data_IF_968036543697
#
_entry.id   IF_968036543697
#
_cell.length_a   1.000
_cell.length_b   1.000
_cell.length_c   1.000
_cell.angle_alpha   90.00
_cell.angle_beta   90.00
_cell.angle_gamma   90.00
#
_symmetry.space_group_name_H-M   'P 1'
#
loop_
_entity.id
_entity.type
_entity.pdbx_description
1 polymer ?
#
# COMPACT_ATOMS: atom_id res chain seq x y z
N UNK A 1 -5.60 2.02 30.47
CA UNK A 1 -5.23 1.23 30.04
C UNK A 1 -4.01 1.28 28.84
N UNK A 2 -3.19 1.41 28.71
CA UNK A 2 -1.86 2.08 27.97
C UNK A 2 -2.36 1.15 26.65
N UNK A 3 -2.35 1.79 25.43
CA UNK A 3 -2.98 1.38 24.10
C UNK A 3 -1.61 0.44 23.61
N UNK A 4 -1.41 -0.53 22.54
CA UNK A 4 -0.48 -0.86 22.00
C UNK A 4 -0.44 -0.27 20.72
N UNK A 5 1.28 -0.54 20.45
CA UNK A 5 1.78 0.31 18.98
C UNK A 5 1.60 -1.15 18.12
N UNK A 6 1.22 -0.83 16.61
CA UNK A 6 1.21 -1.82 15.76
C UNK A 6 1.62 -1.26 14.60
N UNK A 7 2.69 -1.54 13.68
CA UNK A 7 2.58 -1.25 12.74
C UNK A 7 2.55 -2.11 11.49
N UNK A 8 1.66 -1.74 10.07
CA UNK A 8 1.16 -2.50 9.29
C UNK A 8 1.24 -1.84 7.70
N UNK A 9 1.61 -2.47 6.64
CA UNK A 9 1.82 -2.54 5.31
C UNK A 9 0.39 -3.06 5.10
N UNK A 10 0.07 -3.17 3.74
CA UNK A 10 -1.10 -3.78 3.15
C UNK A 10 -0.64 -2.76 1.27
N UNK A 11 -0.10 -3.85 0.25
CA UNK A 11 -0.10 -3.35 -1.12
C UNK A 11 -0.96 -4.49 -1.48
N UNK A 12 -1.26 -3.62 -2.49
CA UNK A 12 -1.65 -4.44 -3.83
C UNK A 12 -0.81 -4.27 -5.13
N UNK A 13 0.15 -5.25 -5.85
CA UNK A 13 0.46 -4.87 -6.70
C UNK A 13 -0.35 -5.51 -8.53
N UNK A 14 -0.31 -4.80 -9.63
CA UNK A 14 -1.09 -5.22 -10.98
C UNK A 14 0.24 -5.00 -11.65
N UNK A 15 0.45 -6.15 -12.15
CA UNK A 15 1.82 -6.41 -12.82
C UNK A 15 1.11 -7.36 -14.63
N UNK A 16 1.85 -6.84 -15.46
CA UNK A 16 1.97 -7.21 -16.89
C UNK A 16 2.42 -8.49 -16.88
N UNK A 17 2.18 -9.70 -17.42
CA UNK A 17 2.31 -11.15 -17.77
C UNK A 17 3.19 -11.23 -19.02
N UNK A 18 4.36 -11.37 -18.57
CA UNK A 18 5.22 -11.22 -20.35
C UNK A 18 4.95 -12.74 -20.80
N UNK A 19 4.41 -12.55 -22.61
CA UNK A 19 3.79 -13.27 -23.25
C UNK A 19 2.69 -13.57 -22.81
N UNK A 20 1.27 -12.84 -22.12
CA UNK A 20 0.33 -12.72 -22.14
C UNK A 20 -0.55 -11.88 -22.62
N UNK A 21 -2.06 -11.29 -22.47
CA UNK A 21 -2.65 -10.07 -22.57
C UNK A 21 -3.27 -10.14 -21.08
N UNK A 22 -2.78 -10.41 -20.37
CA UNK A 22 -3.15 -10.48 -18.58
C UNK A 22 -2.33 -9.95 -18.21
N UNK A 23 -2.91 -9.63 -16.87
CA UNK A 23 -2.26 -9.18 -15.68
C UNK A 23 -1.70 -10.52 -14.38
N UNK A 24 -1.12 -10.45 -13.84
CA UNK A 24 -1.12 -10.78 -12.07
C UNK A 24 -1.43 -10.06 -11.38
N UNK A 25 -1.69 -10.25 -10.30
CA UNK A 25 -2.13 -9.58 -8.70
C UNK A 25 -1.26 -9.96 -7.61
N UNK A 26 -0.58 -9.59 -6.61
CA UNK A 26 -0.40 -9.89 -5.41
C UNK A 26 -1.26 -9.23 -4.72
N UNK A 27 -1.83 -9.23 -3.78
CA UNK A 27 -1.70 -9.38 -2.30
C UNK A 27 -0.79 -9.47 -1.28
N UNK A 28 -0.59 -8.07 -0.36
CA UNK A 28 0.75 -8.40 0.71
C UNK A 28 0.33 -7.64 1.90
N UNK A 29 0.04 -8.31 3.07
CA UNK A 29 -0.19 -7.75 4.64
C UNK A 29 0.57 -8.35 5.40
N UNK A 30 1.49 -7.26 5.83
CA UNK A 30 1.98 -7.08 6.88
C UNK A 30 2.33 -6.60 8.35
N UNK A 31 1.98 -6.99 9.49
CA UNK A 31 2.05 -6.04 10.82
C UNK A 31 3.40 -6.51 11.31
N UNK A 32 3.87 -5.37 12.47
CA UNK A 32 4.90 -5.10 12.86
C UNK A 32 4.99 -4.88 14.35
N UNK A 33 5.38 -5.78 15.57
CA UNK A 33 5.34 -4.94 16.89
C UNK A 33 6.32 -4.81 17.43
N UNK A 34 6.54 -3.25 17.07
CA UNK A 34 7.87 -2.87 17.96
C UNK A 34 8.22 -3.14 19.15
N UNK A 35 7.19 -3.65 20.45
CA UNK A 35 7.78 -3.91 21.78
C UNK A 35 7.93 -5.15 21.65
N UNK A 36 7.31 -6.43 20.78
CA UNK A 36 7.95 -7.77 20.63
C UNK A 36 9.08 -7.86 19.95
N UNK A 37 9.41 -6.87 18.93
CA UNK A 37 10.21 -6.82 17.46
C UNK A 37 9.51 -8.27 16.58
N UNK A 38 8.37 -8.66 16.59
CA UNK A 38 7.54 -9.67 15.58
C UNK A 38 7.31 -8.64 14.52
N UNK A 39 7.89 -9.39 13.44
CA UNK A 39 7.23 -9.14 12.50
C UNK A 39 6.18 -10.07 11.33
N UNK A 40 5.21 -10.17 10.97
CA UNK A 40 3.95 -11.22 10.50
C UNK A 40 4.09 -10.64 9.47
N UNK A 41 3.81 -11.67 8.31
CA UNK A 41 3.49 -11.32 6.84
C UNK A 41 2.60 -12.65 6.25
N UNK A 42 1.86 -11.98 5.19
CA UNK A 42 1.32 -13.46 4.57
C UNK A 42 0.85 -12.44 3.32
N UNK A 43 1.07 -13.11 1.94
CA UNK A 43 0.24 -12.93 0.64
C UNK A 43 -0.26 -13.75 -0.46
N UNK A 44 -1.23 -13.32 -1.25
CA UNK A 44 -1.95 -14.27 -1.73
C UNK A 44 -1.83 -13.32 -3.30
N UNK A 45 -1.64 -14.54 -4.44
CA UNK A 45 -0.95 -14.07 -5.60
C UNK A 45 -2.29 -14.63 -6.45
N UNK A 46 -2.73 -14.06 -7.99
CA UNK A 46 -3.84 -14.50 -8.59
C UNK A 46 -3.27 -14.28 -9.93
N UNK A 47 -3.78 -15.13 -11.11
CA UNK A 47 -3.82 -14.92 -12.49
C UNK A 47 -5.21 -14.58 -12.69
N UNK A 48 -5.88 -13.72 -13.72
CA UNK A 48 -7.56 -13.42 -13.91
C UNK A 48 -8.05 -14.63 -13.84
N UNK A 49 -9.39 -14.72 -13.67
CA UNK A 49 -10.36 -13.97 -13.77
C UNK A 49 -9.99 -13.30 -12.11
N UNK A 50 -9.84 -11.56 -12.18
CA UNK A 50 -10.35 -10.79 -11.33
C UNK A 50 -11.66 -10.51 -11.48
N UNK A 51 -12.15 -10.32 -10.26
CA UNK A 51 -14.17 -9.97 -11.00
C UNK A 51 -13.77 -8.15 -10.38
N UNK A 52 -14.79 -7.69 -10.99
CA UNK A 52 -14.84 -5.83 -10.45
C UNK A 52 -13.94 -4.81 -10.41
N UNK A 53 -12.75 -5.16 -11.88
CA UNK A 53 -11.74 -4.13 -12.15
C UNK A 53 -12.45 -3.31 -13.12
N UNK A 54 -13.60 -2.18 -13.02
CA UNK A 54 -13.94 -1.75 -13.82
C UNK A 54 -12.95 -0.77 -14.09
N UNK A 55 -12.72 -0.17 -15.41
CA UNK A 55 -11.96 0.73 -15.71
C UNK A 55 -11.92 2.31 -15.42
N UNK A 56 -11.12 2.89 -14.33
CA UNK A 56 -11.98 4.12 -14.22
C UNK A 56 -12.20 3.85 -12.78
N UNK A 57 -12.73 3.42 -11.84
CA UNK A 57 -12.66 2.71 -10.88
C UNK A 57 -11.83 2.58 -9.89
N UNK A 58 -11.48 2.83 -8.58
CA UNK A 58 -10.31 2.21 -7.91
C UNK A 58 -10.25 1.21 -7.19
N UNK A 59 -11.82 1.06 -7.51
CA UNK A 59 -12.03 -0.58 -6.33
C UNK A 59 -12.01 -1.54 -6.94
N UNK A 60 -10.87 -2.59 -6.25
CA UNK A 60 -10.04 -3.94 -6.47
C UNK A 60 -10.47 -4.54 -5.11
N UNK A 61 -10.80 -5.91 -5.92
CA UNK A 61 -10.96 -7.10 -4.88
C UNK A 61 -10.17 -7.98 -5.55
N UNK A 62 -9.09 -8.91 -5.02
CA UNK A 62 -8.10 -9.50 -5.18
C UNK A 62 -8.22 -10.86 -4.14
N UNK A 63 -9.17 -12.11 -4.46
CA UNK A 63 -9.32 -12.45 -3.41
C UNK A 63 -9.74 -12.82 -2.38
N UNK A 64 -8.65 -12.70 -1.31
CA UNK A 64 -9.04 -11.93 0.27
C UNK A 64 -8.54 -10.48 0.52
N UNK A 65 -8.44 -9.96 -0.60
CA UNK A 65 -7.61 -8.31 -0.17
C UNK A 65 -8.82 -7.41 -0.84
N UNK A 66 -9.35 -6.38 -0.70
CA UNK A 66 -9.55 -5.32 -1.37
C UNK A 66 -9.84 -3.67 -0.81
N UNK A 67 -9.42 -3.46 -2.21
CA UNK A 67 -9.38 -1.98 -1.70
C UNK A 67 -10.13 -0.88 -2.36
N UNK A 68 -11.40 -0.24 -1.97
CA UNK A 68 -12.55 0.56 -2.55
C UNK A 68 -12.49 1.94 -1.54
N UNK A 69 -12.93 3.00 -2.68
CA UNK A 69 -12.94 4.42 -2.15
C UNK A 69 -14.51 4.60 -1.27
N UNK A 70 -14.15 5.34 -0.55
CA UNK A 70 -15.29 5.51 0.77
C UNK A 70 -15.67 6.50 0.21
N UNK A 71 -17.58 6.64 0.32
CA UNK A 71 -18.22 8.36 -0.02
C UNK A 71 -17.95 9.45 0.53
N UNK A 72 -16.86 9.26 1.58
CA UNK A 72 -16.02 10.53 2.74
C UNK A 72 -15.19 11.45 1.89
N UNK A 73 -14.49 10.42 0.16
CA UNK A 73 -13.36 10.79 0.27
C UNK A 73 -12.39 10.29 0.06
N UNK A 74 -11.85 9.03 1.48
CA UNK A 74 -11.20 8.45 1.60
C UNK A 74 -11.08 6.94 0.87
N UNK A 75 -10.53 5.77 1.79
CA UNK A 75 -10.60 4.62 1.63
C UNK A 75 -11.12 3.30 2.23
N UNK A 76 -11.45 2.42 2.30
CA UNK A 76 -11.53 0.99 2.75
C UNK A 76 -10.82 0.67 2.02
N UNK A 77 -10.20 -0.54 3.24
CA UNK A 77 -9.29 -1.71 2.73
C UNK A 77 -9.35 -2.98 4.01
N UNK A 78 -9.62 -4.31 3.28
CA UNK A 78 -10.14 -5.51 3.92
C UNK A 78 -8.65 -6.46 3.64
N UNK A 79 -8.26 -7.11 4.77
CA UNK A 79 -7.82 -7.91 3.62
C UNK A 79 -7.62 -9.53 4.82
N UNK A 80 -7.35 -10.74 4.72
CA UNK A 80 -7.29 -11.50 4.90
C UNK A 80 -6.34 -12.74 4.52
N UNK A 81 -5.29 -12.81 5.39
CA UNK A 81 -4.23 -13.13 5.02
C UNK A 81 -3.64 -14.58 6.15
N UNK A 82 -3.83 -15.71 6.15
CA UNK A 82 -2.44 -16.51 7.17
C UNK A 82 -3.52 -16.25 8.24
N UNK A 83 -2.92 -15.74 9.40
CA UNK A 83 -3.56 -15.38 10.65
C UNK A 83 -3.41 -13.82 10.72
N UNK A 84 -3.36 -12.86 9.80
CA UNK A 84 -3.91 -11.32 9.79
C UNK A 84 -5.11 -11.39 8.77
N UNK A 85 -5.69 -10.66 9.67
CA UNK A 85 -6.52 -9.42 8.76
C UNK A 85 -6.45 -8.04 9.34
N UNK A 86 -7.45 -7.56 8.41
CA UNK A 86 -7.01 -5.72 8.22
C UNK A 86 -8.75 -5.64 7.69
N UNK A 87 -9.71 -4.87 8.66
CA UNK A 87 -10.71 -4.09 8.02
C UNK A 87 -10.65 -2.75 8.66
N UNK A 88 -10.37 -1.99 7.51
CA UNK A 88 -9.72 -0.23 8.38
C UNK A 88 -10.32 0.82 6.59
N UNK A 89 -10.96 1.60 7.58
CA UNK A 89 -10.80 2.77 6.70
C UNK A 89 -10.35 4.28 7.15
N UNK A 90 -9.54 4.84 5.98
CA UNK A 90 -8.54 5.54 6.01
C UNK A 90 -8.83 6.77 5.16
N UNK A 91 -9.23 7.76 6.24
CA UNK A 91 -9.92 9.46 5.76
C UNK A 91 -8.94 10.52 5.21
N UNK A 92 -8.36 11.06 4.26
CA UNK A 92 -7.45 11.81 3.75
C UNK A 92 -8.07 13.27 4.89
N UNK A 93 -6.30 13.25 5.98
CA UNK A 93 -6.41 14.41 6.73
C UNK A 93 -5.32 15.62 5.99
N UNK A 94 -4.95 15.27 4.94
CA UNK A 94 -4.18 16.95 4.30
C UNK A 94 -4.58 16.06 2.62
N UNK A 95 -4.46 16.99 2.00
CA UNK A 95 -4.03 17.11 0.31
C UNK A 95 -3.30 16.15 -0.12
N UNK A 96 -3.81 15.49 -1.47
CA UNK A 96 -3.02 14.39 -2.57
C UNK A 96 -1.88 15.08 -2.57
N UNK A 97 -0.40 14.30 -2.82
CA UNK A 97 0.78 14.63 -2.85
C UNK A 97 1.15 14.74 -4.38
N UNK A 98 1.33 15.23 -5.27
CA UNK A 98 1.89 14.60 -6.39
C UNK A 98 3.18 14.71 -6.33
N UNK A 99 4.12 13.24 -6.79
CA UNK A 99 5.27 13.38 -6.77
C UNK A 99 5.98 14.25 -7.95
N UNK A 100 7.90 14.32 -8.20
CA UNK A 100 8.18 14.75 -8.87
C UNK A 100 7.84 15.88 -9.83
N UNK A 101 7.86 15.92 -10.85
CA UNK A 101 7.58 17.20 -11.54
C UNK A 101 5.97 16.86 -12.00
N UNK A 102 5.05 17.26 -11.39
CA UNK A 102 3.49 17.11 -11.64
C UNK A 102 2.49 15.96 -11.58
N UNK A 103 3.56 15.09 -10.34
CA UNK A 103 2.94 13.64 -10.37
C UNK A 103 3.88 12.50 -11.25
N UNK A 104 5.24 12.89 -11.64
CA UNK A 104 5.88 12.18 -12.66
C UNK A 104 7.48 12.17 -12.20
N UNK A 105 8.22 10.85 -12.55
CA UNK A 105 9.11 10.39 -11.85
C UNK A 105 9.48 9.39 -13.24
N UNK A 106 10.62 10.50 -14.02
CA UNK A 106 11.10 9.76 -14.87
C UNK A 106 11.83 8.32 -14.08
N UNK A 107 12.01 6.78 -14.53
CA UNK A 107 12.41 5.55 -14.42
C UNK A 107 13.77 5.78 -15.19
N UNK A 108 14.55 4.97 -14.87
CA UNK A 108 16.04 4.73 -15.69
C UNK A 108 16.11 4.55 -16.62
N UNK A 109 15.45 3.34 -16.96
CA UNK A 109 14.63 3.28 -18.27
C UNK A 109 13.89 3.92 -19.56
N UNK A 110 14.01 5.56 -19.05
CA UNK A 110 13.35 6.68 -19.55
C UNK A 110 12.09 6.88 -19.65
N UNK A 111 11.18 5.79 -19.24
CA UNK A 111 9.80 5.77 -18.86
C UNK A 111 8.81 6.31 -18.33
N UNK A 112 7.81 6.97 -17.87
CA UNK A 112 6.98 7.71 -16.87
C UNK A 112 6.84 6.88 -15.49
N UNK A 113 6.55 7.35 -14.27
CA UNK A 113 6.39 6.84 -13.62
C UNK A 113 4.91 8.02 -13.50
N UNK A 114 3.79 7.47 -13.01
CA UNK A 114 3.01 8.66 -12.29
C UNK A 114 2.43 7.83 -11.09
N UNK A 115 3.28 9.29 -9.90
CA UNK A 115 2.97 8.32 -8.57
C UNK A 115 2.45 9.81 -7.62
N UNK A 116 1.73 9.51 -6.70
CA UNK A 116 1.27 10.57 -5.92
C UNK A 116 1.09 9.85 -4.45
N UNK A 117 0.65 10.80 -3.25
CA UNK A 117 0.80 9.72 -2.06
C UNK A 117 -0.80 10.72 -1.32
N UNK A 118 -1.15 9.95 -0.71
CA UNK A 118 -1.67 10.69 0.87
C UNK A 118 -1.22 10.27 1.56
N UNK A 119 0.12 11.43 2.31
CA UNK A 119 0.86 11.28 3.01
C UNK A 119 0.26 11.32 5.02
N UNK A 120 -1.07 11.51 5.34
CA UNK A 120 -1.57 11.42 6.40
C UNK A 120 -3.62 11.17 6.45
N UNK A 121 -3.70 9.53 6.17
CA UNK A 121 -4.87 8.92 5.98
C UNK A 121 -4.91 9.09 8.18
N UNK A 122 -6.40 9.64 8.25
CA UNK A 122 -6.43 8.97 9.49
C UNK A 122 -7.23 7.90 9.57
N UNK A 123 -6.61 6.71 10.25
CA UNK A 123 -7.33 4.92 10.43
C UNK A 123 -8.10 4.68 11.06
N UNK A 124 -9.03 4.19 11.20
CA UNK A 124 -9.73 3.75 11.94
C UNK A 124 -10.14 1.85 11.73
N UNK A 125 -10.94 1.06 12.32
CA UNK A 125 -11.12 -0.03 12.14
C UNK A 125 -10.52 -1.14 12.81
N UNK A 126 -10.52 -2.37 12.65
CA UNK A 126 -9.64 -3.63 13.57
C UNK A 126 -8.89 -4.29 12.47
N UNK A 127 -7.63 -4.45 13.22
CA UNK A 127 -6.37 -5.74 12.81
C UNK A 127 -6.86 -6.86 13.64
N UNK A 128 -6.91 -7.92 13.05
CA UNK A 128 -6.47 -9.22 13.65
C UNK A 128 -5.07 -9.60 13.81
N UNK A 129 -4.39 -10.08 14.39
CA UNK A 129 -2.92 -10.99 14.62
C UNK A 129 -3.58 -12.24 15.61
N UNK A 130 -3.19 -13.34 15.26
CA UNK A 130 -3.45 -14.71 15.57
C UNK A 130 -5.17 -14.67 16.38
N UNK A 131 -5.75 -14.31 15.67
CA UNK A 131 -6.88 -14.22 16.13
C UNK A 131 -7.31 -13.79 17.28
N UNK A 132 -6.35 -12.72 17.90
CA UNK A 132 -6.68 -11.51 18.55
C UNK A 132 -7.05 -10.04 17.82
N UNK A 133 -8.55 -9.64 18.22
CA UNK A 133 -8.58 -8.33 17.27
C UNK A 133 -8.30 -7.32 18.28
N UNK A 134 -7.44 -6.14 17.66
CA UNK A 134 -7.33 -4.74 17.88
C UNK A 134 -7.79 -4.22 16.69
N UNK A 135 -8.71 -3.53 18.10
CA UNK A 135 -9.25 -1.68 17.78
C UNK A 135 -8.84 -0.80 17.75
N UNK A 136 -8.46 0.23 16.18
CA UNK A 136 -7.61 1.00 15.99
C UNK A 136 -8.50 2.63 16.66
N UNK A 137 -7.40 2.93 17.76
CA UNK A 137 -8.26 3.80 18.77
C UNK A 137 -7.30 5.15 18.20
N UNK A 138 -6.15 5.30 17.43
CA UNK A 138 -5.37 6.49 16.91
C UNK A 138 -4.35 6.24 15.72
N UNK A 139 -5.08 5.97 15.02
CA UNK A 139 -4.56 5.33 13.91
C UNK A 139 -3.85 6.66 12.32
N UNK A 140 -2.51 6.03 11.85
CA UNK A 140 -2.35 7.59 11.08
C UNK A 140 -1.97 6.20 9.87
N UNK A 141 -2.14 6.25 8.43
CA UNK A 141 -1.59 5.40 7.29
C UNK A 141 -1.16 6.63 6.10
N UNK A 142 -0.13 6.03 5.97
CA UNK A 142 0.70 6.50 4.69
C UNK A 142 -0.12 6.04 3.36
N UNK A 143 -0.04 6.33 2.25
CA UNK A 143 -0.67 5.36 1.22
C UNK A 143 0.08 6.41 -0.08
N UNK A 144 0.59 5.53 -0.66
CA UNK A 144 1.20 5.41 -2.24
C UNK A 144 0.56 4.53 -3.23
N UNK A 145 0.20 5.68 -4.37
CA UNK A 145 -0.01 5.14 -5.90
C UNK A 145 0.88 5.55 -6.75
N UNK A 146 1.16 4.35 -7.39
CA UNK A 146 2.58 4.00 -8.57
C UNK A 146 1.61 3.42 -9.80
N UNK A 147 2.12 4.06 -10.65
CA UNK A 147 1.63 3.43 -11.93
C UNK A 147 2.25 3.91 -13.25
N UNK A 148 2.61 3.36 -14.06
CA UNK A 148 2.56 3.91 -15.50
C UNK A 148 3.34 2.18 -16.38
N UNK A 149 4.38 2.31 -17.60
CA UNK A 149 4.25 1.85 -18.24
C UNK A 149 6.20 1.07 -17.99
N UNK A 150 6.32 1.67 -17.00
CA UNK A 150 7.94 1.48 -17.00
C UNK A 150 8.47 -0.07 -16.04
N UNK A 151 9.42 -0.66 -16.25
CA UNK A 151 10.03 -1.83 -15.45
C UNK A 151 10.44 -1.61 -14.54
N UNK A 152 10.03 -2.56 -13.47
CA UNK A 152 10.88 -2.65 -12.33
C UNK A 152 12.01 -3.75 -12.12
N UNK A 153 12.29 -4.53 -13.33
CA UNK A 153 12.62 -6.17 -13.26
C UNK A 153 14.37 -5.76 -14.00
N UNK A 154 14.77 -6.08 -12.19
CA UNK A 154 15.99 -5.85 -12.17
C UNK A 154 16.83 -4.49 -11.91
N UNK A 155 15.52 -3.93 -10.84
CA UNK A 155 15.76 -2.92 -9.64
C UNK A 155 15.86 -3.15 -8.57
N UNK A 156 17.01 -2.91 -7.87
CA UNK A 156 17.10 -2.43 -5.94
C UNK A 156 16.89 -1.64 -6.11
N UNK A 157 15.80 -1.27 -4.83
CA UNK A 157 15.18 -0.25 -4.38
C UNK A 157 15.52 0.34 -2.67
N UNK A 158 16.18 1.16 -2.14
CA UNK A 158 15.56 1.40 -1.44
C UNK A 158 14.54 2.90 -1.27
N UNK A 159 13.19 2.85 -0.08
CA UNK A 159 12.15 3.57 -0.16
C UNK A 159 11.80 3.93 1.34
N UNK A 160 11.80 4.72 1.49
CA UNK A 160 11.04 5.47 3.29
C UNK A 160 10.43 6.78 3.31
N UNK A 161 9.19 6.74 3.91
CA UNK A 161 8.58 7.84 4.15
C UNK A 161 8.43 8.15 5.68
N UNK A 162 8.37 9.41 6.31
CA UNK A 162 8.43 9.73 7.17
C UNK A 162 7.17 10.83 7.58
N UNK A 163 6.98 11.17 8.65
CA UNK A 163 6.03 12.26 9.25
C UNK A 163 6.46 13.10 10.15
N UNK A 164 7.04 14.00 10.17
CA UNK A 164 6.96 14.63 11.12
C UNK A 164 6.23 15.18 12.06
N UNK A 165 6.80 15.87 13.46
CA UNK A 165 6.07 16.01 14.12
C UNK A 165 5.78 17.44 14.29
N UNK A 166 6.26 18.75 13.33
CA UNK A 166 6.08 20.06 12.98
C UNK A 166 5.01 19.67 11.91
N UNK A 167 4.29 18.50 11.67
CA UNK A 167 3.43 18.14 10.30
C UNK A 167 3.73 17.66 8.89
N UNK A 168 5.16 17.92 8.92
CA UNK A 168 6.03 18.37 7.63
C UNK A 168 5.84 16.45 7.06
N UNK A 169 5.68 16.23 5.75
CA UNK A 169 6.00 14.99 5.14
C UNK A 169 7.21 14.99 4.05
N UNK A 170 7.90 13.48 4.36
CA UNK A 170 9.23 13.48 3.42
C UNK A 170 8.67 11.71 2.94
N UNK A 171 9.33 11.84 1.92
CA UNK A 171 9.72 10.65 1.26
C UNK A 171 10.70 10.87 0.32
N UNK A 172 12.01 9.32 0.71
CA UNK A 172 12.80 9.42 0.13
C UNK A 172 13.04 7.95 -0.54
N UNK A 173 13.02 8.25 -1.80
CA UNK A 173 14.27 6.43 -2.02
C UNK A 173 15.31 6.83 -3.15
N UNK A 174 15.94 5.52 -3.14
CA UNK A 174 16.96 5.20 -4.02
C UNK A 174 16.79 3.85 -5.11
N UNK A 175 17.60 3.90 -6.30
CA UNK A 175 17.66 2.74 -6.91
C UNK A 175 19.29 2.55 -6.62
N UNK A 176 19.29 0.98 -6.89
CA UNK A 176 20.94 0.79 -6.40
C UNK A 176 20.59 -0.27 -8.14
N UNK A 177 22.07 -0.34 -8.32
CA UNK A 177 22.67 -1.35 -8.92
C UNK A 177 22.51 -2.79 -8.44
N UNK A 178 22.42 -3.62 -9.51
CA UNK A 178 22.59 -4.79 -9.14
C UNK A 178 23.89 -5.35 -8.94
N UNK A 179 24.74 -4.59 -9.13
CA UNK A 179 27.03 -4.77 -8.69
C UNK A 179 26.87 -4.30 -7.55
N UNK A 180 25.96 -3.50 -6.96
CA UNK A 180 26.70 -2.94 -5.46
C UNK A 180 25.87 -4.02 -4.46
#
# INVERSE_FOLDING_TARGET
>A
MEGKTIGFEFTIFKRWVAGSNDFAYLGHLAVSDPETSEHLFDEVATLPPVSDIEEGKADMEINSFSYAFSESGGFIIKAEAGNLSADLSLTPAMDVLPHGEDGIIVMGDGRNSYYYSFTNLMTEGNISIGGDEYIVTSGRTWMDHQWGNFTSFGLLWDWFSLRLDDGSSLMLFQFRDISD
#
